data_IF_161098515806
#
_entry.id   IF_161098515806
#
_cell.length_a   1.000
_cell.length_b   1.000
_cell.length_c   1.000
_cell.angle_alpha   90.00
_cell.angle_beta   90.00
_cell.angle_gamma   90.00
#
_symmetry.space_group_name_H-M   'P 1'
#
loop_
_entity.id
_entity.type
_entity.pdbx_description
1 polymer ?
#
# COMPACT_ATOMS: atom_id res chain seq x y z
N UNK A 1 1.85 21.18 -19.36
CA UNK A 1 2.81 20.65 -19.85
C UNK A 1 2.34 19.02 -19.14
N UNK A 2 1.98 17.99 -19.48
CA UNK A 2 1.73 16.94 -18.84
C UNK A 2 2.90 16.28 -19.28
N UNK A 3 4.08 16.15 -18.36
CA UNK A 3 5.13 14.47 -18.45
C UNK A 3 4.33 13.23 -18.31
N UNK A 4 4.46 12.54 -19.48
CA UNK A 4 3.80 11.61 -19.03
C UNK A 4 5.28 10.82 -18.71
N UNK A 5 5.34 10.47 -17.23
CA UNK A 5 5.77 9.13 -16.73
C UNK A 5 5.50 8.46 -17.72
N UNK A 6 6.36 7.52 -18.66
CA UNK A 6 6.36 6.36 -19.53
C UNK A 6 6.92 5.08 -18.09
N UNK A 7 6.11 5.27 -17.29
CA UNK A 7 5.93 4.16 -16.55
C UNK A 7 6.33 2.67 -17.20
N UNK A 8 7.17 2.16 -17.92
CA UNK A 8 7.15 0.75 -18.10
C UNK A 8 6.69 -0.50 -17.26
N UNK A 9 4.98 -1.15 -17.55
CA UNK A 9 4.27 -1.92 -16.83
C UNK A 9 4.86 -3.26 -17.24
N UNK A 10 5.60 -3.76 -16.57
CA UNK A 10 6.09 -4.81 -17.03
C UNK A 10 4.66 -6.14 -17.10
N UNK A 11 4.80 -7.10 -18.03
CA UNK A 11 3.65 -7.86 -17.83
C UNK A 11 4.22 -9.62 -16.67
N UNK A 12 3.20 -10.34 -16.46
CA UNK A 12 3.38 -10.71 -15.56
C UNK A 12 4.59 -11.98 -15.59
N UNK A 13 4.98 -12.73 -16.60
CA UNK A 13 5.91 -13.59 -17.44
C UNK A 13 7.24 -12.70 -16.99
N UNK A 14 7.35 -11.83 -17.66
CA UNK A 14 8.50 -11.03 -17.11
C UNK A 14 8.67 -10.96 -15.62
N UNK A 15 7.64 -9.95 -14.85
CA UNK A 15 7.73 -9.67 -13.89
C UNK A 15 8.39 -11.10 -12.86
N UNK A 16 7.42 -12.63 -13.23
CA UNK A 16 7.85 -13.45 -12.54
C UNK A 16 9.42 -13.58 -12.60
N UNK A 17 10.00 -13.60 -13.95
CA UNK A 17 11.23 -14.28 -14.31
C UNK A 17 12.17 -12.76 -14.05
N UNK A 18 12.27 -12.08 -13.17
CA UNK A 18 12.61 -10.86 -12.92
C UNK A 18 12.89 -11.20 -11.05
N UNK A 19 11.90 -11.85 -10.91
CA UNK A 19 11.51 -12.27 -9.27
C UNK A 19 12.25 -13.81 -8.88
N UNK A 20 12.65 -14.07 -9.97
CA UNK A 20 13.32 -15.60 -9.97
C UNK A 20 14.73 -15.22 -10.58
N UNK A 21 15.23 -14.52 -11.13
CA UNK A 21 16.86 -14.26 -11.26
C UNK A 21 17.04 -13.42 -9.74
N UNK A 22 16.14 -12.89 -8.92
CA UNK A 22 16.74 -11.88 -7.91
C UNK A 22 16.56 -13.07 -6.76
N UNK A 23 16.26 -14.24 -6.52
CA UNK A 23 16.25 -15.44 -5.84
C UNK A 23 15.09 -15.00 -4.96
N UNK A 24 14.11 -14.13 -5.07
CA UNK A 24 12.65 -14.33 -4.38
C UNK A 24 11.68 -14.98 -4.62
N UNK A 25 11.91 -15.88 -3.65
CA UNK A 25 11.16 -16.97 -3.56
C UNK A 25 10.50 -17.63 -2.42
N UNK A 26 8.60 -17.30 -2.48
CA UNK A 26 7.94 -16.96 -1.16
C UNK A 26 8.02 -18.29 0.20
N UNK A 27 8.89 -19.26 -0.35
CA UNK A 27 9.13 -20.50 0.52
C UNK A 27 10.07 -20.31 1.28
N UNK A 28 11.09 -19.65 0.86
CA UNK A 28 12.69 -19.01 1.48
C UNK A 28 11.72 -18.11 2.44
N UNK A 29 11.23 -17.18 2.17
CA UNK A 29 10.26 -16.31 3.28
C UNK A 29 9.67 -16.37 4.26
N UNK A 30 9.19 -17.64 3.66
CA UNK A 30 7.85 -18.86 5.20
C UNK A 30 9.07 -19.17 6.14
N UNK A 31 10.57 -19.30 5.46
CA UNK A 31 11.52 -20.18 6.57
C UNK A 31 12.68 -19.40 6.94
N UNK A 32 12.05 -18.03 6.74
CA UNK A 32 12.66 -16.86 7.71
C UNK A 32 13.79 -16.18 6.84
N UNK A 33 13.91 -16.29 5.18
CA UNK A 33 14.78 -15.28 4.68
C UNK A 33 14.20 -14.15 4.68
N UNK A 34 14.70 -13.17 4.81
CA UNK A 34 14.12 -11.71 4.01
C UNK A 34 13.36 -11.08 2.92
N UNK A 35 12.68 -10.77 2.92
CA UNK A 35 12.07 -10.32 1.71
C UNK A 35 13.02 -9.62 0.92
N UNK A 36 12.88 -9.67 -0.31
CA UNK A 36 13.54 -8.59 -1.21
C UNK A 36 12.62 -7.03 -1.63
N UNK A 37 13.63 -6.07 -1.22
CA UNK A 37 12.88 -4.91 -1.68
C UNK A 37 12.73 -4.36 -2.56
N UNK A 38 11.85 -4.92 -3.51
CA UNK A 38 11.72 -5.17 -5.17
C UNK A 38 10.31 -4.41 -5.17
N UNK A 39 10.18 -2.92 -5.32
CA UNK A 39 8.91 -2.31 -5.41
C UNK A 39 8.51 -2.07 -6.61
N UNK A 40 7.51 -2.76 -7.10
CA UNK A 40 6.45 -2.06 -8.08
C UNK A 40 5.69 -1.48 -8.31
N UNK A 41 5.79 -0.42 -9.10
CA UNK A 41 4.64 0.81 -9.19
C UNK A 41 3.19 0.64 -9.91
N UNK A 42 2.88 -0.85 -10.36
CA UNK A 42 1.63 -1.21 -11.25
C UNK A 42 1.88 -2.67 -10.85
N UNK A 43 0.53 -3.17 -10.94
CA UNK A 43 0.65 -4.49 -10.94
C UNK A 43 0.08 -4.91 -12.43
N UNK A 44 1.09 -6.18 -13.30
CA UNK A 44 1.12 -6.79 -14.37
C UNK A 44 -0.56 -6.69 -14.68
N UNK A 45 -0.64 -5.86 -16.17
CA UNK A 45 -2.10 -6.23 -16.61
C UNK A 45 -2.82 -7.64 -16.65
N UNK A 46 -2.13 -8.12 -17.65
CA UNK A 46 -1.84 -9.43 -17.66
C UNK A 46 -2.40 -10.66 -16.73
N UNK A 47 -1.89 -10.50 -15.35
CA UNK A 47 -1.70 -10.98 -14.24
C UNK A 47 -3.25 -12.37 -14.29
N UNK A 48 -4.41 -12.26 -15.27
CA UNK A 48 -5.43 -12.82 -15.48
C UNK A 48 -4.59 -14.05 -16.53
N UNK A 49 -3.48 -13.23 -17.50
CA UNK A 49 -2.97 -14.17 -18.30
C UNK A 49 -2.52 -15.90 -17.41
N UNK A 50 -1.72 -15.52 -16.65
CA UNK A 50 -1.39 -16.69 -15.89
C UNK A 50 -2.60 -17.81 -15.60
N UNK A 51 -2.20 -18.76 -16.69
CA UNK A 51 -3.56 -19.93 -16.49
C UNK A 51 -3.34 -20.53 -14.79
N UNK A 52 -2.49 -20.67 -13.93
CA UNK A 52 -2.54 -21.40 -12.70
C UNK A 52 -2.75 -20.21 -11.95
N UNK A 53 -3.21 -20.18 -10.88
CA UNK A 53 -4.16 -19.95 -9.75
C UNK A 53 -3.34 -19.79 -8.95
N UNK A 54 -2.92 -20.37 -8.44
CA UNK A 54 -1.71 -20.53 -7.23
C UNK A 54 -0.59 -19.04 -8.07
N UNK A 55 0.13 -19.63 -9.20
CA UNK A 55 1.07 -18.69 -9.83
C UNK A 55 0.51 -17.24 -9.58
N UNK A 56 -0.59 -16.70 -10.03
CA UNK A 56 -1.06 -15.51 -9.99
C UNK A 56 -1.00 -15.19 -8.63
N UNK A 57 -1.51 -15.80 -7.84
CA UNK A 57 -1.26 -15.21 -6.14
C UNK A 57 -0.07 -15.30 -5.50
N UNK A 58 0.71 -16.01 -6.03
CA UNK A 58 2.11 -16.11 -5.66
C UNK A 58 2.77 -15.17 -5.99
N UNK A 59 2.56 -14.38 -7.33
CA UNK A 59 3.18 -13.43 -8.12
C UNK A 59 2.33 -12.23 -7.31
N UNK A 60 1.03 -11.96 -7.06
CA UNK A 60 0.89 -10.87 -6.41
C UNK A 60 1.21 -10.22 -5.33
N UNK A 61 0.95 -11.78 -4.28
CA UNK A 61 1.94 -11.99 -2.78
C UNK A 61 3.56 -10.75 -2.96
N UNK A 62 4.05 -12.02 -3.80
CA UNK A 62 5.42 -11.26 -4.23
C UNK A 62 5.12 -9.32 -4.73
N UNK A 63 4.56 -9.26 -4.78
CA UNK A 63 4.69 -7.66 -5.57
C UNK A 63 4.03 -7.05 -4.10
N UNK A 64 3.07 -7.73 -3.53
CA UNK A 64 2.18 -6.44 -2.18
C UNK A 64 3.36 -6.87 -0.91
N UNK A 65 3.77 -7.98 -0.56
CA UNK A 65 4.13 -8.22 0.67
C UNK A 65 5.83 -7.46 0.69
N UNK A 66 6.52 -6.73 -0.17
CA UNK A 66 7.37 -5.41 0.10
C UNK A 66 7.36 -4.38 0.11
N UNK A 67 5.86 -4.12 -0.55
CA UNK A 67 5.32 -2.72 0.01
C UNK A 67 4.33 -2.45 1.32
N UNK A 68 3.86 -3.61 2.04
CA UNK A 68 3.34 -3.45 3.09
C UNK A 68 4.59 -4.06 4.58
N UNK A 69 5.79 -4.03 4.04
CA UNK A 69 6.89 -4.25 4.83
C UNK A 69 7.38 -2.96 4.56
N UNK A 70 7.80 -2.40 3.58
CA UNK A 70 8.27 -0.68 3.66
C UNK A 70 7.66 0.00 4.17
N UNK A 71 6.29 0.45 4.42
CA UNK A 71 5.09 0.84 5.23
C UNK A 71 6.02 0.44 6.55
N UNK A 72 5.59 -0.38 6.52
CA UNK A 72 5.40 -1.09 8.33
C UNK A 72 7.07 -0.36 8.81
N UNK A 73 7.91 -0.24 8.13
CA UNK A 73 9.16 -0.14 8.42
C UNK A 73 9.51 1.60 8.77
N UNK A 74 8.93 2.22 7.24
CA UNK A 74 8.19 3.76 8.23
C UNK A 74 7.56 3.97 9.41
N UNK A 75 6.40 2.96 9.82
CA UNK A 75 5.75 3.29 10.88
C UNK A 75 6.41 2.96 12.16
N UNK A 76 7.28 2.13 12.51
CA UNK A 76 8.08 1.52 13.04
C UNK A 76 9.47 2.79 13.25
N UNK A 77 9.53 3.67 12.23
CA UNK A 77 10.56 4.40 12.66
C UNK A 77 9.95 5.69 12.90
N UNK A 78 8.30 5.97 12.72
CA UNK A 78 7.58 7.35 13.46
C UNK A 78 7.45 6.96 14.37
N UNK A 79 7.12 5.56 14.63
CA UNK A 79 6.86 5.31 16.44
C UNK A 79 7.97 5.39 17.67
N UNK A 80 9.00 5.25 17.08
CA UNK A 80 10.69 5.32 17.79
C UNK A 80 10.46 6.76 17.62
N UNK A 81 10.40 7.79 16.69
CA UNK A 81 10.40 8.89 17.02
C UNK A 81 9.37 9.66 17.65
N UNK A 82 8.15 9.36 17.66
CA UNK A 82 7.19 9.70 18.66
C UNK A 82 7.63 9.30 20.10
N UNK A 83 7.99 8.13 20.65
CA UNK A 83 8.13 7.54 21.69
C UNK A 83 9.71 8.94 22.17
N UNK A 84 10.62 8.98 21.07
CA UNK A 84 11.57 9.99 21.91
C UNK A 84 11.38 11.16 21.54
N UNK A 85 10.49 11.86 20.91
CA UNK A 85 9.70 13.41 21.28
C UNK A 85 9.23 13.35 22.60
N UNK A 86 8.16 12.70 22.92
CA UNK A 86 7.80 12.23 24.54
C UNK A 86 8.78 11.87 25.14
N UNK A 87 9.83 11.41 25.62
CA UNK A 87 10.55 11.63 26.07
C UNK A 87 11.32 12.42 26.58
N UNK A 88 11.00 13.64 26.37
CA UNK A 88 12.12 14.75 26.43
C UNK A 88 11.23 15.85 26.71
N UNK A 89 12.38 16.64 28.25
CA UNK A 89 11.27 17.75 28.63
C UNK A 89 10.64 18.70 27.64
N UNK A 90 11.68 19.52 26.63
CA UNK A 90 11.34 20.56 25.77
C UNK A 90 11.37 19.74 24.28
N UNK A 91 10.49 19.84 23.42
CA UNK A 91 10.52 19.61 21.71
C UNK A 91 10.71 20.85 20.88
N UNK A 92 11.56 20.75 19.90
CA UNK A 92 12.33 21.84 19.23
C UNK A 92 10.61 21.94 18.29
N UNK A 93 11.23 23.29 17.68
CA UNK A 93 10.27 23.48 16.24
C UNK A 93 9.78 22.61 15.67
N UNK A 94 10.68 21.98 14.90
CA UNK A 94 10.24 20.71 13.93
C UNK A 94 9.80 19.76 14.76
N UNK A 95 10.22 19.28 16.04
CA UNK A 95 9.15 17.80 16.68
C UNK A 95 7.94 18.55 16.55
N UNK A 96 7.38 19.54 17.40
CA UNK A 96 6.13 20.10 17.04
C UNK A 96 5.11 20.16 16.05
N UNK A 97 6.28 20.26 14.72
CA UNK A 97 5.64 20.28 13.45
C UNK A 97 5.23 18.97 12.67
N UNK A 98 6.15 17.93 12.96
CA UNK A 98 6.05 16.81 13.10
C UNK A 98 4.65 16.08 13.93
N UNK A 99 4.66 16.75 15.09
CA UNK A 99 3.44 15.83 15.54
C UNK A 99 2.65 16.59 14.97
N UNK A 100 2.47 17.81 14.91
CA UNK A 100 1.17 18.38 13.80
C UNK A 100 0.90 17.59 12.69
N UNK A 101 1.67 17.29 11.87
CA UNK A 101 1.40 16.19 10.81
C UNK A 101 0.95 15.28 11.00
N UNK A 102 1.40 14.41 12.19
CA UNK A 102 1.28 13.05 12.45
C UNK A 102 0.09 13.52 12.93
N UNK A 103 -0.68 14.09 13.77
CA UNK A 103 -1.96 14.20 13.94
C UNK A 103 -2.83 14.39 12.80
N UNK A 104 -2.64 15.36 11.84
CA UNK A 104 -3.44 15.13 10.48
C UNK A 104 -3.66 13.90 9.94
N UNK A 105 -2.46 13.54 9.84
CA UNK A 105 -2.09 12.23 9.29
C UNK A 105 -3.24 11.05 9.28
N UNK A 106 -3.05 10.67 10.55
CA UNK A 106 -4.17 9.73 11.23
C UNK A 106 -5.24 10.24 12.26
N UNK A 107 -5.90 11.18 11.30
CA UNK A 107 -7.17 11.82 11.34
C UNK A 107 -7.32 12.15 13.20
N UNK A 108 -6.63 12.64 14.48
CA UNK A 108 -6.73 12.99 15.39
C UNK A 108 -6.82 14.46 15.97
N UNK A 109 -8.43 14.70 15.74
CA UNK A 109 -8.56 16.05 15.80
C UNK A 109 -8.63 17.25 17.46
N UNK A 110 -8.48 16.49 18.02
CA UNK A 110 -8.32 16.84 19.29
C UNK A 110 -6.58 17.06 19.63
N UNK A 111 -5.75 16.52 19.36
CA UNK A 111 -4.45 15.75 19.26
C UNK A 111 -3.77 15.16 20.78
N UNK A 112 -4.68 14.25 20.84
CA UNK A 112 -4.30 13.58 22.24
C UNK A 112 -3.37 12.83 21.32
N UNK A 113 -2.60 12.45 22.56
CA UNK A 113 -1.08 12.04 22.02
C UNK A 113 -1.43 10.75 22.76
N UNK A 114 -2.36 10.17 23.63
CA UNK A 114 -2.82 8.64 23.31
C UNK A 114 -3.16 7.72 23.02
N UNK A 115 -4.07 8.73 22.03
CA UNK A 115 -4.75 7.98 20.71
C UNK A 115 -3.74 8.20 19.64
N UNK A 116 -2.46 9.09 19.28
CA UNK A 116 -1.70 8.89 18.89
C UNK A 116 -0.38 7.53 18.71
N UNK A 117 -0.31 7.32 19.78
CA UNK A 117 0.24 6.48 20.25
C UNK A 117 -0.33 5.27 20.57
N UNK A 118 -1.74 5.35 20.09
CA UNK A 118 -1.98 3.86 19.94
C UNK A 118 -2.22 3.57 17.89
N UNK A 119 -2.23 4.43 17.29
CA UNK A 119 -2.56 5.02 15.98
C UNK A 119 -1.68 4.19 15.29
N UNK A 120 -0.40 5.10 15.27
CA UNK A 120 0.92 4.75 15.06
C UNK A 120 1.86 3.37 15.07
N UNK A 121 1.00 1.89 14.67
CA UNK A 121 0.93 1.35 15.22
C UNK A 121 1.57 0.06 13.68
N UNK A 122 1.83 -1.02 13.38
CA UNK A 122 2.42 -1.74 12.58
C UNK A 122 0.83 -2.14 12.08
N UNK A 123 0.69 -2.24 10.10
CA UNK A 123 -0.25 -3.24 9.86
C UNK A 123 0.11 -4.63 9.96
N UNK A 124 -0.66 -5.80 10.07
CA UNK A 124 -0.72 -6.58 10.46
C UNK A 124 -0.62 -7.34 9.13
N UNK A 125 0.81 -8.11 8.86
CA UNK A 125 0.84 -8.42 6.75
C UNK A 125 0.18 -9.62 6.57
N UNK A 126 -0.04 -10.45 7.19
CA UNK A 126 -1.57 -10.96 6.65
C UNK A 126 -2.55 -10.61 6.74
N UNK A 127 -3.08 -9.97 7.57
CA UNK A 127 -4.32 -9.17 7.53
C UNK A 127 -4.22 -8.19 6.05
N UNK A 128 -3.35 -7.67 5.65
CA UNK A 128 -2.91 -6.60 4.39
C UNK A 128 -2.98 -7.22 3.40
N UNK A 129 -2.16 -8.15 3.49
CA UNK A 129 -2.48 -9.11 2.24
C UNK A 129 -3.75 -9.79 1.63
N UNK A 130 -4.64 -10.05 2.77
CA UNK A 130 -5.79 -10.81 2.54
C UNK A 130 -7.05 -10.05 1.75
N UNK A 131 -7.34 -8.60 2.79
CA UNK A 131 -7.81 -7.68 2.42
C UNK A 131 -7.39 -7.17 1.18
N UNK A 132 -6.13 -7.07 1.03
CA UNK A 132 -5.73 -6.64 -0.80
C UNK A 132 -6.15 -7.51 -1.52
N UNK A 133 -6.00 -9.07 -1.26
CA UNK A 133 -6.44 -9.57 -2.55
C UNK A 133 -7.89 -9.76 -2.79
N UNK A 134 -8.98 -9.79 -1.87
CA UNK A 134 -10.17 -10.15 -1.82
C UNK A 134 -10.72 -8.50 -2.38
N UNK A 135 -10.10 -7.59 -1.81
CA UNK A 135 -10.31 -6.11 -2.35
C UNK A 135 -10.44 -5.45 -3.67
N UNK A 136 -9.03 -6.11 -4.19
CA UNK A 136 -8.42 -6.44 -5.60
C UNK A 136 -8.71 -7.72 -6.50
N UNK A 137 -9.67 -8.28 -6.26
CA UNK A 137 -9.74 -9.51 -6.75
C UNK A 137 -8.28 -10.36 -6.97
N UNK A 138 -7.37 -10.53 -6.31
CA UNK A 138 -5.96 -10.71 -6.37
C UNK A 138 -5.30 -9.92 -7.51
N UNK A 139 -5.41 -8.66 -7.54
CA UNK A 139 -4.85 -7.79 -8.48
C UNK A 139 -5.58 -7.96 -9.96
N UNK A 140 -6.81 -8.45 -10.13
CA UNK A 140 -7.24 -8.43 -11.32
C UNK A 140 -8.36 -7.17 -11.57
N UNK A 141 -9.19 -7.17 -10.25
CA UNK A 141 -9.98 -6.13 -10.95
C UNK A 141 -9.71 -4.85 -11.68
N UNK A 142 -10.50 -4.07 -12.08
CA UNK A 142 -10.18 -2.60 -13.26
C UNK A 142 -9.90 -1.17 -12.20
N UNK A 143 -10.58 -1.77 -11.22
CA UNK A 143 -9.76 -0.29 -10.04
C UNK A 143 -8.43 -0.98 -9.50
N UNK A 144 -8.04 -1.84 -9.05
CA UNK A 144 -6.37 -2.22 -9.30
C UNK A 144 -5.78 -1.99 -10.34
N UNK A 145 -6.13 -3.05 -11.43
CA UNK A 145 -5.55 -2.39 -13.03
C UNK A 145 -4.96 -0.99 -13.19
N UNK A 146 -6.00 -0.01 -13.52
CA UNK A 146 -6.11 1.07 -13.79
C UNK A 146 -6.04 2.04 -12.74
N UNK A 147 -6.35 1.77 -11.45
CA UNK A 147 -5.96 2.75 -10.23
C UNK A 147 -5.33 2.81 -9.50
N UNK A 148 -4.51 1.29 -9.24
CA UNK A 148 -3.29 0.91 -8.24
C UNK A 148 -4.05 0.96 -6.79
N UNK A 149 -5.52 0.50 -6.80
CA UNK A 149 -6.43 0.53 -5.88
C UNK A 149 -6.46 -0.72 -5.04
N UNK A 150 -5.49 -0.88 -4.43
CA UNK A 150 -5.06 -2.51 -4.03
C UNK A 150 -6.40 -3.01 -2.48
N UNK A 151 -7.06 -1.64 -2.29
CA UNK A 151 -7.90 -1.73 -0.73
C UNK A 151 -9.30 -0.87 -0.91
N UNK A 152 -9.59 -1.28 -2.23
CA UNK A 152 -10.98 -0.52 -2.30
C UNK A 152 -10.90 0.75 -1.94
N UNK A 153 -10.27 1.57 -1.47
CA UNK A 153 -10.98 2.76 -1.06
C UNK A 153 -11.46 3.60 -1.52
N UNK A 154 -12.62 4.40 -1.07
CA UNK A 154 -13.94 4.94 -1.19
C UNK A 154 -13.36 6.36 -1.65
N UNK A 155 -13.84 7.82 -2.51
CA UNK A 155 -13.53 8.97 -2.39
C UNK A 155 -14.77 9.70 -3.42
N UNK A 156 -15.41 10.64 -2.53
CA UNK A 156 -16.21 12.05 -2.99
C UNK A 156 -15.45 12.88 -3.84
N UNK A 157 -14.15 13.04 -3.76
CA UNK A 157 -13.41 13.64 -4.59
C UNK A 157 -13.60 13.00 -6.16
N UNK A 158 -12.75 13.95 -7.45
CA UNK A 158 -12.81 14.14 -8.28
C UNK A 158 -11.73 13.07 -8.80
N UNK A 159 -10.98 13.01 -8.33
CA UNK A 159 -9.97 11.83 -7.98
C UNK A 159 -10.10 10.42 -7.61
N UNK A 160 -10.74 9.90 -8.93
CA UNK A 160 -11.37 8.40 -8.55
C UNK A 160 -11.93 8.01 -9.87
N UNK A 161 -11.79 6.67 -9.89
CA UNK A 161 -12.39 5.42 -10.97
C UNK A 161 -13.88 5.57 -10.27
N UNK A 162 -14.71 5.65 -11.62
CA UNK A 162 -16.46 5.31 -10.95
C UNK A 162 -16.75 3.73 -11.60
N UNK A 163 -17.55 3.02 -10.57
CA UNK A 163 -17.80 1.65 -10.83
C UNK A 163 -18.69 1.69 -12.54
N UNK A 164 -18.57 0.52 -13.36
CA UNK A 164 -19.13 0.43 -14.70
C UNK A 164 -21.19 0.31 -14.49
N UNK A 165 -21.25 -0.03 -13.19
CA UNK A 165 -22.79 -0.21 -12.68
C UNK A 165 -22.95 0.68 -11.99
N UNK A 166 -22.88 1.77 -11.88
CA UNK A 166 -22.85 2.81 -10.74
C UNK A 166 -24.89 2.62 -10.80
N UNK A 167 -25.12 3.27 -9.55
CA UNK A 167 -26.61 3.30 -9.09
C UNK A 167 -26.91 5.02 -9.26
N UNK A 168 -27.63 5.04 -10.14
CA UNK A 168 -28.06 6.97 -10.25
C UNK A 168 -27.33 7.94 -9.08
N UNK A 169 -28.09 7.34 -7.62
CA UNK A 169 -28.23 8.07 -6.63
C UNK A 169 -26.84 7.69 -5.74
N UNK A 170 -25.74 6.95 -6.48
CA UNK A 170 -24.39 6.74 -5.32
C UNK A 170 -23.61 7.68 -6.44
N UNK A 171 -22.91 8.91 -5.66
CA UNK A 171 -21.36 9.78 -5.82
C UNK A 171 -20.13 9.39 -6.20
N UNK A 172 -20.06 8.29 -5.21
CA UNK A 172 -19.26 7.66 -4.32
C UNK A 172 -18.35 7.08 -5.80
N UNK A 173 -16.92 7.07 -5.63
CA UNK A 173 -15.82 6.76 -6.34
C UNK A 173 -14.74 5.34 -5.78
N UNK A 174 -14.04 4.26 -6.66
CA UNK A 174 -13.36 4.05 -6.19
C UNK A 174 -12.07 5.00 -6.11
N UNK A 175 -11.14 5.48 -5.10
CA UNK A 175 -10.14 6.52 -4.92
C UNK A 175 -8.43 5.87 -5.80
N UNK A 176 -8.30 6.32 -6.47
CA UNK A 176 -6.93 5.83 -7.47
C UNK A 176 -5.72 6.77 -7.26
N UNK A 177 -4.86 6.01 -7.39
CA UNK A 177 -3.45 5.92 -6.55
C UNK A 177 -2.19 6.04 -8.24
N UNK A 178 -1.16 6.95 -8.18
CA UNK A 178 -0.05 6.95 -9.68
C UNK A 178 0.41 5.68 -9.00
N UNK A 179 0.80 5.09 -7.53
CA UNK A 179 1.54 4.07 -7.96
C UNK A 179 0.61 3.34 -6.75
N UNK A 180 1.05 1.93 -6.79
CA UNK A 180 0.86 0.68 -5.44
C UNK A 180 0.73 1.32 -4.16
N UNK A 181 2.77 1.25 -4.05
CA UNK A 181 3.07 2.02 -2.97
C UNK A 181 1.75 3.17 -1.96
N UNK A 182 1.47 4.19 -2.52
CA UNK A 182 0.39 5.44 -2.64
C UNK A 182 -0.95 4.96 -1.90
N UNK A 183 -1.36 3.57 -2.09
CA UNK A 183 -2.67 2.47 -1.40
C UNK A 183 -1.99 1.90 -0.56
N UNK A 184 -1.14 1.13 -0.24
CA UNK A 184 -0.45 0.51 0.92
C UNK A 184 -0.73 1.50 1.87
N UNK A 185 0.41 2.97 1.37
CA UNK A 185 0.56 4.36 2.43
C UNK A 185 -0.97 4.51 2.95
N UNK A 186 -2.03 4.86 2.03
CA UNK A 186 -3.76 5.22 2.16
C UNK A 186 -4.62 4.24 3.43
N UNK A 187 -3.84 2.94 2.94
CA UNK A 187 -4.67 2.06 3.45
C UNK A 187 -4.47 2.06 5.54
N UNK A 188 -3.24 2.21 6.17
CA UNK A 188 -2.84 2.55 7.64
C UNK A 188 -3.73 3.98 8.35
N UNK A 189 -4.51 4.97 7.34
CA UNK A 189 -4.91 5.78 7.88
C UNK A 189 -7.10 5.40 7.47
#
# INVERSE_FOLDING_TARGET
>A
EDSYSNTVSLNAETTENLFNDLGYDLKSVRLGEKVKPIYLTKLPRDLNALGNTNKKRDLFIKIVLPLILNENQKIREDREKLFHILSKSFNTVGERVWLKRRFKEYKIDDRDLAKLKMRIDIIPVSIAIAQAANESGWGTSRFALEGNALFGQWTWSKKGISPKNKDPDKTHKVLQFQVLKASVRAYKN
#
